data_IF_324069231567
#
_entry.id   IF_324069231567
#
_cell.length_a   1.000
_cell.length_b   1.000
_cell.length_c   1.000
_cell.angle_alpha   90.00
_cell.angle_beta   90.00
_cell.angle_gamma   90.00
#
_symmetry.space_group_name_H-M   'P 1'
#
loop_
_entity.id
_entity.type
_entity.pdbx_description
1 polymer ?
#
# COMPACT_ATOMS: atom_id res chain seq x y z
N UNK A 1 11.20 -20.52 1.18
CA UNK A 1 10.39 -20.48 0.64
C UNK A 1 9.53 -22.19 -0.01
N UNK A 2 10.41 -23.29 -0.28
CA UNK A 2 10.54 -24.22 -0.68
C UNK A 2 9.71 -25.53 0.06
N UNK A 3 10.72 -24.70 1.64
CA UNK A 3 10.40 -25.86 2.44
C UNK A 3 9.18 -25.42 3.47
N UNK A 4 8.38 -23.92 3.23
CA UNK A 4 7.59 -23.53 3.49
C UNK A 4 6.15 -23.89 3.09
N UNK A 5 5.70 -24.48 4.00
CA UNK A 5 4.06 -24.80 3.56
C UNK A 5 3.71 -23.72 2.76
N UNK A 6 2.48 -23.90 1.37
CA UNK A 6 2.22 -22.71 1.10
C UNK A 6 0.88 -22.20 1.84
N UNK A 7 0.17 -23.31 2.50
CA UNK A 7 -0.62 -22.33 3.74
C UNK A 7 0.33 -21.80 4.90
N UNK A 8 1.07 -22.06 4.88
CA UNK A 8 2.01 -21.24 6.26
C UNK A 8 2.04 -19.45 5.90
N UNK A 9 2.64 -19.96 4.23
CA UNK A 9 3.35 -18.56 3.40
C UNK A 9 1.87 -17.64 3.06
N UNK A 10 1.08 -17.86 2.60
CA UNK A 10 -0.33 -17.80 2.52
C UNK A 10 -1.04 -16.84 3.86
N UNK A 11 -1.05 -17.40 5.11
CA UNK A 11 -1.48 -17.14 6.16
C UNK A 11 -0.50 -15.76 6.99
N UNK A 12 0.93 -15.83 6.67
CA UNK A 12 1.56 -15.20 7.06
C UNK A 12 1.33 -13.40 5.60
N UNK A 13 1.07 -14.05 5.00
CA UNK A 13 0.74 -12.81 3.70
C UNK A 13 -0.67 -12.08 3.66
N UNK A 14 -1.11 -12.94 4.35
CA UNK A 14 -3.12 -12.26 5.13
C UNK A 14 -2.78 -11.54 6.41
N UNK A 15 -1.93 -12.03 7.16
CA UNK A 15 -1.77 -11.25 8.40
C UNK A 15 -1.30 -10.15 8.41
N UNK A 16 0.25 -10.10 7.37
CA UNK A 16 0.43 -8.55 6.87
C UNK A 16 -0.93 -7.85 6.38
N UNK A 17 -1.33 -8.08 5.39
CA UNK A 17 -2.29 -7.35 4.49
C UNK A 17 -3.38 -6.77 5.46
N UNK A 18 -3.59 -7.91 6.50
CA UNK A 18 -4.83 -7.53 7.88
C UNK A 18 -4.25 -6.03 8.33
N UNK A 19 -3.09 -6.15 8.57
CA UNK A 19 -2.04 -5.45 9.04
C UNK A 19 -1.98 -4.20 8.73
N UNK A 20 -1.83 -4.02 7.08
CA UNK A 20 -2.05 -2.93 6.32
C UNK A 20 -3.15 -2.16 6.14
N UNK A 21 -4.10 -2.97 5.94
CA UNK A 21 -5.26 -2.57 5.38
C UNK A 21 -6.20 -2.20 6.78
N UNK A 22 -5.86 -2.45 7.55
CA UNK A 22 -6.61 -1.47 9.15
C UNK A 22 -5.47 -0.49 9.25
N UNK A 23 -4.21 -0.49 9.31
CA UNK A 23 -3.45 0.71 9.47
C UNK A 23 -3.99 1.90 8.52
N UNK A 24 -4.08 1.61 7.29
CA UNK A 24 -4.60 2.44 6.28
C UNK A 24 -5.58 2.91 6.27
N UNK A 25 -6.84 2.09 6.74
CA UNK A 25 -8.43 2.57 7.09
C UNK A 25 -8.16 3.60 8.35
N UNK A 26 -7.32 3.59 9.44
CA UNK A 26 -7.51 4.86 9.85
C UNK A 26 -6.19 5.95 10.03
N UNK A 27 -5.78 5.87 8.66
CA UNK A 27 -5.98 7.28 8.39
C UNK A 27 -6.55 7.90 7.63
N UNK A 28 -6.41 9.52 8.44
CA UNK A 28 -8.07 10.01 7.79
C UNK A 28 -7.05 10.94 6.38
N UNK A 29 -7.73 11.12 5.12
CA UNK A 29 -7.50 11.45 4.25
C UNK A 29 -6.72 10.03 2.94
N UNK A 30 -6.79 8.53 3.69
CA UNK A 30 -6.29 7.91 2.76
C UNK A 30 -7.54 7.26 1.92
N UNK A 31 -7.77 6.73 0.52
CA UNK A 31 -8.63 5.85 -0.21
C UNK A 31 -8.11 4.89 -0.32
N UNK A 32 -8.41 3.82 0.23
CA UNK A 32 -8.24 1.80 -0.24
C UNK A 32 -8.73 1.76 -1.57
N UNK A 33 -8.05 1.56 -2.50
CA UNK A 33 -8.65 0.68 -3.98
C UNK A 33 -9.19 -0.65 -3.64
N UNK A 34 -9.54 -1.48 -3.99
CA UNK A 34 -10.08 -2.99 -4.17
C UNK A 34 -11.19 -3.17 -3.18
N UNK A 35 -10.93 -4.90 -3.17
CA UNK A 35 -11.54 -5.33 -2.06
C UNK A 35 -10.97 -5.25 -0.43
N UNK A 36 -11.96 -5.18 0.48
CA UNK A 36 -11.27 -5.02 1.97
C UNK A 36 -11.40 -6.34 3.04
N UNK A 37 -11.56 -7.58 2.45
CA UNK A 37 -12.08 -8.82 2.81
C UNK A 37 -10.33 -9.11 2.04
N UNK A 38 -9.15 -9.24 3.25
CA UNK A 38 -8.28 -10.11 3.27
C UNK A 38 -8.65 -11.09 2.38
N UNK A 39 -8.87 -12.03 2.85
CA UNK A 39 -9.32 -13.78 2.37
C UNK A 39 -9.56 -13.25 0.58
N UNK A 40 -10.05 -12.12 -0.16
CA UNK A 40 -10.41 -11.99 -0.82
C UNK A 40 -9.72 -11.34 -2.14
N UNK A 41 -8.51 -11.35 -1.43
CA UNK A 41 -7.00 -9.83 -2.27
C UNK A 41 -5.84 -11.32 -2.29
N UNK A 42 -5.07 -10.83 -2.93
CA UNK A 42 -4.10 -10.92 -2.95
C UNK A 42 -3.17 -9.84 -1.77
N UNK A 43 -1.36 -10.18 -1.32
CA UNK A 43 -0.99 -9.61 -0.78
C UNK A 43 -0.56 -8.57 -1.20
N UNK A 44 -1.37 -7.55 -1.41
CA UNK A 44 -1.10 -5.98 -2.44
C UNK A 44 -1.97 -5.25 -2.02
N UNK A 45 -1.95 -4.05 -1.56
CA UNK A 45 -2.66 -2.91 -1.19
C UNK A 45 -2.71 -1.23 -2.54
N UNK A 46 -3.66 -0.84 -2.83
CA UNK A 46 -3.41 0.23 -3.43
C UNK A 46 -4.36 0.94 -2.78
N UNK A 47 -3.78 2.45 -2.70
CA UNK A 47 -4.49 3.51 -2.25
C UNK A 47 -3.86 4.67 -2.84
N UNK A 48 -4.85 5.78 -2.82
CA UNK A 48 -4.24 7.31 -2.71
C UNK A 48 -4.62 8.33 -1.48
N UNK A 49 -4.00 9.14 -1.73
CA UNK A 49 -3.97 9.97 -0.48
C UNK A 49 -4.64 11.45 -0.88
N UNK A 50 -5.79 12.03 -0.35
CA UNK A 50 -6.07 13.25 -0.72
C UNK A 50 -5.23 14.35 -0.48
N UNK A 51 -4.80 15.24 -1.78
CA UNK A 51 -4.54 16.52 -1.96
C UNK A 51 -2.93 16.19 -2.77
N UNK A 52 -2.51 14.72 -2.34
CA UNK A 52 -1.28 14.55 -3.07
C UNK A 52 -1.42 13.28 -4.10
N UNK A 53 -0.32 13.68 -5.19
CA UNK A 53 -0.19 12.80 -5.95
C UNK A 53 0.58 11.44 -5.59
N UNK A 54 -0.08 10.19 -6.20
CA UNK A 54 0.79 9.10 -6.02
C UNK A 54 2.33 9.07 -6.29
N UNK A 55 2.81 9.83 -6.99
CA UNK A 55 4.27 10.04 -7.38
C UNK A 55 4.60 10.60 -6.41
N UNK A 56 4.25 11.80 -5.78
CA UNK A 56 5.19 12.51 -4.81
C UNK A 56 4.75 11.61 -3.39
N UNK A 57 3.93 11.00 -3.53
CA UNK A 57 4.32 9.67 -2.15
C UNK A 57 4.81 8.68 -2.26
N UNK A 58 5.18 8.26 -3.67
CA UNK A 58 6.12 7.58 -4.09
C UNK A 58 7.42 7.60 -3.22
N UNK A 59 8.00 9.24 -3.93
CA UNK A 59 9.21 10.00 -4.15
C UNK A 59 9.73 9.96 -2.58
N UNK A 60 8.97 10.42 -1.80
CA UNK A 60 8.69 10.72 -0.39
C UNK A 60 8.94 9.02 0.38
N UNK A 61 8.39 8.29 0.14
CA UNK A 61 8.58 6.79 1.09
C UNK A 61 9.69 6.55 0.51
N UNK A 62 10.48 7.01 -0.89
CA UNK A 62 11.70 6.41 -1.22
C UNK A 62 13.14 7.08 -0.40
N UNK A 63 12.60 8.36 -0.97
CA UNK A 63 14.12 9.44 -0.82
C UNK A 63 14.05 9.41 1.00
N UNK A 64 12.96 9.56 1.78
CA UNK A 64 12.98 10.12 3.02
C UNK A 64 12.88 8.68 4.35
N UNK A 65 12.46 7.37 3.47
CA UNK A 65 12.06 6.32 4.34
C UNK A 65 12.84 4.94 4.10
N UNK A 66 13.26 5.41 2.80
CA UNK A 66 14.11 4.22 2.02
C UNK A 66 13.03 3.02 1.98
N UNK A 67 11.45 3.07 1.35
CA UNK A 67 10.73 2.31 1.46
C UNK A 67 10.23 2.74 -0.26
N UNK A 68 10.49 1.56 -0.83
CA UNK A 68 10.47 1.13 -2.22
C UNK A 68 8.47 0.69 -2.74
N UNK A 69 8.06 1.61 -3.22
CA UNK A 69 6.72 1.09 -3.93
C UNK A 69 6.74 1.59 -5.31
N UNK A 70 5.16 1.02 -6.18
CA UNK A 70 4.92 1.48 -7.08
C UNK A 70 3.95 2.76 -7.48
N UNK A 71 4.34 3.28 -8.35
CA UNK A 71 3.26 4.34 -8.79
C UNK A 71 2.54 4.31 -9.92
N UNK A 72 1.50 4.73 -9.98
CA UNK A 72 0.85 5.06 -11.25
C UNK A 72 -0.02 4.17 -12.15
N UNK A 73 -0.38 3.54 -13.17
CA UNK A 73 -1.56 2.57 -13.32
C UNK A 73 -1.55 1.37 -13.65
N UNK A 74 -0.22 0.51 -12.70
CA UNK A 74 0.45 -0.49 -12.85
C UNK A 74 -0.72 -1.60 -14.52
N UNK A 75 -0.41 -0.68 -15.51
CA UNK A 75 -0.27 -1.28 -16.97
C UNK A 75 -2.26 -1.85 -17.10
N UNK A 76 -2.75 -0.94 -16.02
CA UNK A 76 -4.44 -1.49 -16.09
C UNK A 76 -4.98 -0.42 -16.55
N UNK A 77 -4.65 0.80 -17.19
CA UNK A 77 -5.78 2.31 -17.50
C UNK A 77 -7.29 2.15 -17.23
N UNK A 78 -7.98 1.11 -18.10
CA UNK A 78 -9.25 0.77 -18.05
C UNK A 78 -9.82 0.80 -16.19
N UNK A 79 -8.89 0.00 -15.68
CA UNK A 79 -9.69 -0.06 -14.28
C UNK A 79 -9.42 0.74 -13.44
N UNK A 80 -8.10 1.36 -14.09
CA UNK A 80 -8.04 2.97 -13.28
C UNK A 80 -9.03 4.18 -13.68
N UNK A 81 -9.54 3.66 -14.60
CA UNK A 81 -11.14 4.90 -15.11
C UNK A 81 -11.83 3.95 -14.20
N UNK A 82 -12.51 2.88 -14.31
CA UNK A 82 -13.38 2.84 -13.40
C UNK A 82 -13.59 2.54 -11.97
N UNK A 83 -11.96 2.82 -11.31
CA UNK A 83 -12.00 2.83 -10.06
C UNK A 83 -11.84 4.50 -9.45
N UNK A 84 -12.00 5.41 -10.79
CA UNK A 84 -12.23 6.99 -10.52
C UNK A 84 -10.53 7.71 -9.59
N UNK A 85 -9.41 6.68 -10.54
CA UNK A 85 -7.78 7.08 -9.94
C UNK A 85 -7.28 7.08 -10.94
N UNK A 86 -7.81 7.65 -12.68
CA UNK A 86 -7.17 8.21 -14.09
C UNK A 86 -7.25 9.74 -13.47
N UNK A 87 -5.84 10.50 -14.22
CA UNK A 87 -4.50 9.50 -14.85
C UNK A 87 -3.60 9.13 -13.72
N UNK A 88 -3.77 9.45 -12.87
CA UNK A 88 -2.22 9.28 -12.15
C UNK A 88 -2.37 8.13 -11.64
N UNK A 89 -3.17 7.29 -11.49
CA UNK A 89 -3.25 5.92 -10.93
C UNK A 89 -3.05 5.91 -9.20
N UNK A 90 -2.08 5.31 -8.84
CA UNK A 90 -2.14 4.84 -6.97
C UNK A 90 -1.13 4.23 -6.93
N UNK A 91 -0.67 4.42 -5.06
CA UNK A 91 0.39 3.88 -4.63
C UNK A 91 -0.25 2.51 -4.92
N UNK A 92 0.91 1.39 -5.07
CA UNK A 92 0.87 0.20 -4.43
C UNK A 92 1.97 -0.84 -4.03
N UNK A 93 1.44 -1.10 -2.59
CA UNK A 93 1.94 -1.95 -1.44
C UNK A 93 2.10 -3.49 -2.23
N UNK A 94 3.38 -3.95 -2.33
CA UNK A 94 3.45 -5.33 -2.49
C UNK A 94 3.71 -5.93 -1.59
N UNK A 95 3.10 -6.78 -0.76
CA UNK A 95 3.80 -7.56 0.43
C UNK A 95 4.54 -9.03 0.07
N UNK A 96 5.47 -9.41 0.68
CA UNK A 96 5.67 -10.87 0.31
C UNK A 96 5.89 -11.66 1.36
N UNK A 97 6.11 -12.77 1.23
CA UNK A 97 6.69 -13.51 2.46
C UNK A 97 7.73 -13.16 3.39
N UNK A 98 8.83 -13.10 2.66
CA UNK A 98 9.95 -11.96 3.18
C UNK A 98 9.28 -10.46 4.05
N UNK A 99 8.55 -10.14 3.75
CA UNK A 99 8.23 -8.60 5.03
C UNK A 99 7.41 -9.34 6.21
N UNK A 100 8.07 -8.56 7.18
CA UNK A 100 7.79 -8.42 8.92
C UNK A 100 6.93 -7.36 8.74
N UNK A 101 5.74 -7.53 9.98
CA UNK A 101 4.94 -6.57 10.26
C UNK A 101 5.47 -5.29 11.09
N UNK A 102 6.49 -5.22 11.44
CA UNK A 102 7.43 -4.20 11.79
C UNK A 102 7.67 -3.35 10.41
N UNK A 103 8.06 -3.63 9.33
CA UNK A 103 8.04 -2.94 8.30
C UNK A 103 6.60 -2.77 7.56
N UNK A 104 5.85 -3.17 8.10
CA UNK A 104 4.47 -2.67 7.81
C UNK A 104 4.09 -1.61 8.57
N UNK A 105 4.29 -1.95 9.30
CA UNK A 105 4.41 -0.87 10.92
C UNK A 105 4.93 0.52 10.55
N UNK A 106 6.18 0.27 10.29
CA UNK A 106 6.97 1.68 9.78
C UNK A 106 6.77 2.25 8.46
N UNK A 107 5.86 1.70 7.51
CA UNK A 107 5.49 2.13 6.33
C UNK A 107 4.14 2.73 6.53
N UNK A 108 3.09 2.20 7.19
CA UNK A 108 2.11 3.07 8.24
C UNK A 108 2.66 4.49 8.95
N UNK A 109 3.67 4.68 9.40
CA UNK A 109 3.82 5.49 10.17
C UNK A 109 4.40 6.24 8.95
N UNK A 110 5.03 5.95 8.01
CA UNK A 110 5.58 6.89 7.34
C UNK A 110 4.63 7.96 6.43
N UNK A 111 3.59 6.71 6.13
CA UNK A 111 2.39 7.36 5.29
C UNK A 111 1.55 8.39 6.28
N UNK A 112 1.34 7.90 7.21
CA UNK A 112 1.30 8.70 8.35
C UNK A 112 1.31 10.55 8.55
N UNK A 113 2.68 10.41 8.73
CA UNK A 113 2.95 11.88 8.31
C UNK A 113 3.34 12.58 7.56
N UNK A 114 2.65 12.00 6.27
CA UNK A 114 2.96 11.84 4.62
C UNK A 114 1.62 12.67 4.54
N UNK A 115 0.67 12.37 4.92
CA UNK A 115 -0.70 12.75 5.38
C UNK A 115 -0.78 14.03 6.30
N UNK A 116 -0.06 13.71 7.93
CA UNK A 116 -0.43 14.99 8.37
C UNK A 116 0.29 16.28 7.62
N UNK A 117 1.01 16.29 6.79
CA UNK A 117 2.07 17.46 5.82
C UNK A 117 3.29 17.41 6.76
N UNK A 118 3.74 16.26 7.41
CA UNK A 118 4.98 17.06 8.45
C UNK A 118 5.81 16.84 7.94
N UNK A 119 6.05 16.56 6.24
CA UNK A 119 7.16 15.86 5.38
C UNK A 119 7.39 16.44 4.23
N UNK A 120 5.90 17.17 3.79
CA UNK A 120 5.58 17.72 2.30
C UNK A 120 6.32 18.87 2.19
N UNK A 121 6.74 19.46 3.39
CA UNK A 121 7.84 20.86 3.54
C UNK A 121 8.96 20.70 2.98
#
# INVERSE_FOLDING_TARGET
MLNEGMGRIRQHEEELTSILLRGLQNIEGVRIIGEEEVSKRMPLVSFIIGGISPSTVGEVLDEKYEILTRVGLHCSPWAHQTMDTSPNGTVRVSLSYLNTAEQVNYLLKAIKEITSGEVAR
#
